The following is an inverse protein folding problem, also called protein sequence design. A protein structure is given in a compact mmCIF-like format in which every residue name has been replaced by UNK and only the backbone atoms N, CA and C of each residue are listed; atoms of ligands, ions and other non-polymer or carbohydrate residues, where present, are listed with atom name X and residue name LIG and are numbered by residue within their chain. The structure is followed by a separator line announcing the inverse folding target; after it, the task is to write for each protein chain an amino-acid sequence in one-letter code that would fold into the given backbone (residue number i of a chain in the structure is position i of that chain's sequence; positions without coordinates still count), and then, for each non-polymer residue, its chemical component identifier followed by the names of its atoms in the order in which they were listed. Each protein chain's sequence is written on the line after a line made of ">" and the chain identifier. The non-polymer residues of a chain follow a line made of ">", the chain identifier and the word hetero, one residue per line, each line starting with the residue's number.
data_IF_302421588984
#
_entry.id   IF_302421588984
#
_cell.length_a   1.000
_cell.length_b   1.000
_cell.length_c   1.000
_cell.angle_alpha   90.00
_cell.angle_beta   90.00
_cell.angle_gamma   90.00
#
_symmetry.space_group_name_H-M   'P 1'
#
loop_
_entity.id
_entity.type
_entity.pdbx_description
1 polymer ?
#
# COMPACT_ATOMS: atom_id res chain seq x y z
N UNK A 1 0.32 -39.75 28.01
CA UNK A 1 -0.72 -38.75 27.55
C UNK A 1 0.34 -37.36 27.15
N UNK A 2 1.34 -37.62 25.68
CA UNK A 2 2.13 -36.76 25.32
C UNK A 2 1.05 -35.81 24.71
N UNK A 3 1.49 -34.69 25.61
CA UNK A 3 0.84 -32.92 24.96
C UNK A 3 1.92 -32.74 24.11
N UNK A 4 1.43 -32.29 22.61
CA UNK A 4 2.47 -31.89 21.27
C UNK A 4 2.11 -30.48 21.86
N UNK A 5 3.46 -30.27 22.27
CA UNK A 5 3.21 -28.73 22.18
C UNK A 5 3.37 -28.18 20.60
N UNK A 6 1.91 -27.78 20.08
CA UNK A 6 1.98 -27.26 19.10
C UNK A 6 2.13 -25.83 19.52
N UNK A 7 3.92 -25.21 19.55
CA UNK A 7 4.00 -24.13 19.39
C UNK A 7 3.54 -23.27 18.24
N UNK A 8 2.48 -22.44 18.70
CA UNK A 8 1.94 -21.50 16.99
C UNK A 8 3.17 -20.57 16.98
N UNK A 9 3.22 -20.52 15.59
CA UNK A 9 4.64 -19.65 15.13
C UNK A 9 4.58 -18.13 15.90
N UNK A 10 5.56 -17.63 15.93
CA UNK A 10 6.07 -16.35 16.68
C UNK A 10 5.05 -15.36 15.60
N UNK A 11 4.49 -14.41 15.96
CA UNK A 11 3.91 -13.21 15.32
C UNK A 11 4.42 -12.72 14.31
N UNK A 12 5.49 -12.36 14.09
CA UNK A 12 6.92 -12.07 13.38
C UNK A 12 7.25 -12.82 12.11
N UNK A 13 7.34 -14.10 12.31
CA UNK A 13 7.84 -14.99 11.65
C UNK A 13 6.38 -15.17 10.54
N UNK A 14 5.09 -14.96 10.65
CA UNK A 14 4.13 -14.94 10.10
C UNK A 14 3.97 -13.85 9.10
N UNK A 15 4.19 -12.33 9.51
CA UNK A 15 4.59 -11.24 8.92
C UNK A 15 5.94 -11.51 7.84
N UNK A 16 6.82 -11.95 8.26
CA UNK A 16 8.02 -11.85 7.15
C UNK A 16 7.79 -12.64 6.24
N UNK A 17 7.11 -14.16 6.03
CA UNK A 17 6.67 -14.61 5.25
C UNK A 17 5.67 -14.13 3.80
N UNK A 18 5.02 -13.38 4.74
CA UNK A 18 3.99 -12.71 3.94
C UNK A 18 4.30 -11.73 3.02
N UNK A 19 5.49 -11.35 3.14
CA UNK A 19 6.42 -10.05 2.82
C UNK A 19 6.82 -10.33 1.59
N UNK A 20 7.39 -11.39 1.45
CA UNK A 20 8.18 -12.93 0.84
C UNK A 20 7.66 -12.76 0.18
N UNK A 21 6.68 -13.59 0.31
CA UNK A 21 5.37 -13.92 -0.77
C UNK A 21 5.02 -12.70 -1.44
N UNK A 22 4.52 -11.90 -1.49
CA UNK A 22 3.68 -11.19 -1.59
C UNK A 22 5.27 -10.23 -2.34
N UNK A 23 6.74 -9.91 -2.15
CA UNK A 23 7.53 -9.67 -3.09
C UNK A 23 7.52 -10.54 -4.02
N UNK A 24 7.91 -11.61 -4.23
CA UNK A 24 7.84 -12.74 -4.89
C UNK A 24 6.50 -11.89 -6.22
N UNK A 25 5.42 -12.61 -5.77
CA UNK A 25 4.34 -11.96 -6.42
C UNK A 25 4.37 -10.31 -7.34
N UNK A 26 5.08 -10.02 -7.08
CA UNK A 26 5.20 -8.59 -7.59
C UNK A 26 4.54 -7.41 -6.99
N UNK A 27 4.52 -7.26 -5.80
CA UNK A 27 5.06 -6.36 -5.02
C UNK A 27 5.91 -5.35 -4.72
N UNK A 28 7.00 -5.56 -5.53
CA UNK A 28 8.12 -4.61 -5.57
C UNK A 28 7.72 -4.13 -6.92
N UNK A 29 7.10 -4.27 -8.34
CA UNK A 29 6.76 -3.81 -9.04
C UNK A 29 6.32 -2.46 -8.71
N UNK A 30 4.69 -2.82 -7.82
CA UNK A 30 4.13 -1.36 -7.19
C UNK A 30 4.96 -0.53 -6.36
N UNK A 31 5.28 -0.83 -5.74
CA UNK A 31 6.16 -0.03 -4.91
C UNK A 31 7.78 0.92 -5.68
N UNK A 32 8.19 0.28 -6.67
CA UNK A 32 8.88 0.95 -7.93
C UNK A 32 7.82 1.98 -8.67
N UNK A 33 6.97 1.71 -8.66
CA UNK A 33 5.67 2.47 -9.58
C UNK A 33 5.32 3.84 -8.66
N UNK A 34 5.29 4.03 -7.05
CA UNK A 34 5.17 4.98 -6.25
C UNK A 34 6.18 5.44 -6.47
N UNK A 35 7.53 4.47 -6.17
CA UNK A 35 8.91 5.64 -6.36
C UNK A 35 9.36 6.52 -7.79
N UNK A 36 9.00 5.78 -8.70
CA UNK A 36 9.13 6.92 -9.62
C UNK A 36 8.21 8.17 -10.21
N UNK A 37 7.05 7.34 -9.51
CA UNK A 37 5.98 8.84 -9.28
C UNK A 37 6.69 9.70 -8.24
N UNK A 38 7.05 9.30 -7.25
CA UNK A 38 7.45 10.22 -6.53
C UNK A 38 8.44 11.02 -7.06
N UNK A 39 9.47 10.56 -7.42
CA UNK A 39 10.82 11.29 -8.36
C UNK A 39 10.30 11.94 -9.20
N UNK A 40 9.41 11.83 -9.83
CA UNK A 40 8.39 12.76 -11.18
C UNK A 40 8.09 13.89 -10.20
N UNK A 41 7.31 13.43 -9.34
CA UNK A 41 6.35 14.59 -8.71
C UNK A 41 7.41 15.88 -7.98
N UNK A 42 8.79 15.25 -7.29
CA UNK A 42 9.40 15.92 -7.09
C UNK A 42 10.44 16.75 -7.61
N UNK A 43 10.61 16.45 -8.82
CA UNK A 43 10.87 17.47 -9.82
C UNK A 43 9.90 19.04 -9.70
N UNK A 44 9.08 18.94 -9.43
CA UNK A 44 8.22 20.55 -9.13
C UNK A 44 8.26 20.39 -7.59
N UNK A 45 8.42 21.94 -7.39
CA UNK A 45 8.16 22.35 -5.80
C UNK A 45 6.64 22.00 -5.49
N UNK A 46 5.52 22.31 -5.99
CA UNK A 46 4.01 21.95 -6.00
C UNK A 46 3.62 20.48 -5.90
N UNK A 47 4.86 19.58 -6.51
CA UNK A 47 4.68 18.23 -6.38
C UNK A 47 5.41 17.56 -5.16
N UNK A 48 6.24 18.10 -4.05
CA UNK A 48 6.78 17.75 -2.90
C UNK A 48 5.99 17.06 -2.05
N UNK A 49 4.81 17.51 -1.37
CA UNK A 49 3.92 17.06 -0.93
C UNK A 49 3.39 15.72 -1.13
N UNK A 50 2.95 15.53 -2.50
CA UNK A 50 2.72 14.33 -3.19
C UNK A 50 3.71 13.03 -3.48
N UNK A 51 4.71 13.64 -3.71
CA UNK A 51 6.21 12.58 -3.75
C UNK A 51 6.42 11.67 -2.31
N UNK A 52 6.18 12.56 -1.15
CA UNK A 52 6.49 12.50 -0.02
C UNK A 52 5.50 11.27 0.45
N UNK A 53 3.95 11.49 -0.27
CA UNK A 53 3.05 10.84 0.55
C UNK A 53 2.90 9.19 -0.77
N UNK A 54 3.54 9.28 -1.43
CA UNK A 54 3.73 8.67 -2.95
C UNK A 54 4.61 7.56 -2.11
N UNK A 55 5.80 7.93 -1.94
CA UNK A 55 6.89 7.41 -0.94
C UNK A 55 6.73 6.55 0.19
N UNK A 56 6.20 7.18 0.87
CA UNK A 56 5.05 6.30 2.16
C UNK A 56 4.29 4.98 1.69
N UNK A 57 3.89 5.18 0.41
CA UNK A 57 2.71 3.97 0.37
C UNK A 57 3.51 2.90 -0.35
N UNK A 58 4.54 3.67 -1.62
CA UNK A 58 5.26 2.76 -2.18
C UNK A 58 6.40 1.91 -0.73
N UNK A 59 6.59 2.61 0.37
CA UNK A 59 7.59 1.38 1.21
C UNK A 59 6.57 0.93 1.72
N UNK A 60 4.75 0.60 2.45
CA UNK A 60 3.94 0.09 2.48
C UNK A 60 3.53 -0.82 1.51
N UNK A 61 3.83 -0.47 0.38
CA UNK A 61 3.73 -1.31 -0.85
C UNK A 61 4.96 -3.02 -0.85
N UNK A 62 5.73 -1.85 -0.25
CA UNK A 62 7.25 -3.05 -0.03
C UNK A 62 6.46 -4.24 1.09
N UNK A 63 6.02 -3.64 2.20
CA UNK A 63 6.64 -4.28 3.36
C UNK A 63 4.65 -4.31 3.71
N UNK A 64 3.59 -4.83 3.27
CA UNK A 64 2.54 -4.61 3.46
C UNK A 64 2.07 -5.57 5.06
N UNK A 65 2.44 -6.66 4.87
CA UNK A 65 1.84 -7.47 6.19
C UNK A 65 2.88 -6.61 7.63
N UNK A 66 1.93 -6.68 8.83
CA UNK A 66 2.47 -5.60 9.83
C UNK A 66 1.90 -4.69 9.67
N UNK A 67 1.26 -4.01 9.00
CA UNK A 67 1.27 -2.47 8.65
C UNK A 67 0.16 -2.35 9.20
N UNK A 68 -0.20 -1.29 9.91
CA UNK A 68 -1.88 -0.79 10.36
C UNK A 68 -1.78 0.87 9.86
N UNK A 69 -3.31 1.15 9.06
CA UNK A 69 -3.39 2.19 8.15
C UNK A 69 -4.55 2.90 9.13
N UNK A 70 -4.40 4.00 10.27
CA UNK A 70 -4.94 4.56 10.78
C UNK A 70 -5.64 5.88 9.93
N UNK A 71 -6.49 6.15 10.77
CA UNK A 71 -7.11 8.07 10.29
C UNK A 71 -6.74 8.82 11.17
N UNK A 72 -5.86 9.77 10.84
CA UNK A 72 -5.47 11.24 11.80
C UNK A 72 -6.35 11.87 11.62
N UNK A 73 -7.38 12.10 13.04
CA UNK A 73 -8.51 12.72 13.14
C UNK A 73 -7.83 14.37 13.46
N UNK A 74 -6.38 14.88 13.73
CA UNK A 74 -6.08 16.04 13.83
C UNK A 74 -5.52 16.78 12.49
N UNK A 75 -6.54 16.37 11.81
CA UNK A 75 -5.73 16.89 10.58
C UNK A 75 -6.35 17.67 9.49
N UNK A 76 -6.45 18.95 9.48
CA UNK A 76 -7.30 19.71 8.61
C UNK A 76 -8.54 19.28 7.56
N UNK A 77 -9.46 18.22 7.99
CA UNK A 77 -10.26 17.32 7.13
C UNK A 77 -10.21 18.49 5.56
N UNK A 78 -10.29 19.71 5.52
CA UNK A 78 -10.49 20.50 4.15
C UNK A 78 -9.25 19.97 3.57
N UNK A 79 -8.10 20.12 3.92
CA UNK A 79 -6.58 19.98 3.33
C UNK A 79 -6.58 18.90 3.02
N UNK A 80 -6.66 17.64 3.63
CA UNK A 80 -6.52 16.55 3.14
C UNK A 80 -7.66 16.51 1.98
N UNK A 81 -8.64 16.82 2.17
CA UNK A 81 -9.79 16.74 0.93
C UNK A 81 -9.44 17.32 -0.54
N UNK A 82 -8.35 18.43 -0.43
CA UNK A 82 -7.89 19.44 -1.25
C UNK A 82 -6.86 18.77 -2.49
N UNK A 83 -6.10 17.88 -1.37
CA UNK A 83 -4.60 17.19 -1.70
C UNK A 83 -5.03 16.31 -2.49
N UNK A 84 -6.54 15.52 -1.81
CA UNK A 84 -6.75 14.32 -2.48
C UNK A 84 -7.67 14.76 -3.57
N UNK A 85 -8.42 15.46 -3.56
CA UNK A 85 -8.52 15.70 -5.56
C UNK A 85 -7.29 16.02 -6.20
N UNK A 86 -6.17 16.92 -5.40
CA UNK A 86 -5.43 17.35 -6.67
C UNK A 86 -4.69 15.67 -7.15
N UNK A 87 -4.72 14.84 -6.42
CA UNK A 87 -3.92 14.02 -6.53
C UNK A 87 -4.63 13.10 -6.82
N UNK A 88 -5.46 13.01 -7.22
CA UNK A 88 -6.65 12.00 -8.39
C UNK A 88 -6.60 12.23 -9.76
N UNK A 89 -6.32 13.34 -10.13
CA UNK A 89 -5.65 14.05 -11.47
C UNK A 89 -4.34 13.78 -11.71
N UNK A 90 -3.56 13.87 -11.00
CA UNK A 90 -2.51 13.40 -10.81
C UNK A 90 -1.52 12.26 -11.15
N UNK A 91 -1.64 11.64 -10.34
CA UNK A 91 -1.25 10.13 -10.39
C UNK A 91 -2.23 9.21 -9.58
N UNK A 92 -2.84 9.40 -8.43
CA UNK A 92 -3.77 8.94 -7.87
C UNK A 92 -4.66 7.74 -8.75
N UNK A 93 -5.37 8.31 -9.64
CA UNK A 93 -5.81 7.89 -10.73
C UNK A 93 -5.16 6.33 -11.44
N UNK A 94 -4.34 6.51 -11.87
CA UNK A 94 -3.43 6.39 -12.59
C UNK A 94 -2.73 4.99 -11.85
N UNK A 95 -2.33 5.31 -10.36
CA UNK A 95 -1.89 4.26 -9.36
C UNK A 95 -2.76 3.11 -9.52
N UNK A 96 -3.87 3.87 -8.90
CA UNK A 96 -5.00 3.20 -8.64
C UNK A 96 -5.53 2.05 -9.53
N UNK A 97 -5.56 2.51 -11.09
CA UNK A 97 -5.82 1.40 -11.68
C UNK A 97 -4.64 0.33 -12.24
N UNK A 98 -3.51 0.23 -11.64
CA UNK A 98 -2.31 -0.22 -11.83
C UNK A 98 -3.46 -1.44 -10.68
N UNK A 99 -3.27 -1.32 -9.63
CA UNK A 99 -3.98 -2.04 -8.04
C UNK A 99 -4.82 -2.74 -8.61
N UNK A 100 -6.42 -2.22 -9.27
CA UNK A 100 -6.96 -2.47 -10.19
C UNK A 100 -6.73 -4.04 -11.08
N UNK A 101 -5.97 -3.00 -12.26
CA UNK A 101 -6.02 -4.27 -12.67
C UNK A 101 -4.80 -5.89 -12.33
N UNK A 102 -4.27 -5.39 -11.68
CA UNK A 102 -3.48 -6.40 -10.57
C UNK A 102 -4.32 -7.02 -10.03
N UNK A 103 -5.11 -6.08 -9.32
CA UNK A 103 -6.36 -7.29 -7.85
C UNK A 103 -7.00 -7.98 -9.17
N UNK A 104 -7.60 -7.16 -9.72
CA UNK A 104 -8.62 -8.63 -11.04
C UNK A 104 -8.01 -9.72 -11.81
N UNK A 105 -6.28 -10.01 -11.69
CA UNK A 105 -5.27 -10.57 -12.59
C UNK A 105 -5.49 -11.60 -11.39
N UNK A 106 -5.33 -11.12 -10.57
CA UNK A 106 -4.93 -12.12 -8.86
C UNK A 106 -5.90 -12.96 -8.59
N UNK A 107 -6.64 -12.28 -9.24
CA UNK A 107 -8.43 -13.25 -8.29
C UNK A 107 -9.17 -13.81 -9.50
N UNK A 108 -8.56 -14.15 -10.96
CA UNK A 108 -8.71 -14.63 -11.19
C UNK A 108 -8.07 -16.07 -11.36
N UNK A 109 -6.63 -16.30 -10.95
CA UNK A 109 -5.97 -17.43 -10.02
C UNK A 109 -7.01 -17.78 -8.34
N UNK A 110 -7.29 -18.56 -8.42
CA UNK A 110 -7.88 -18.94 -7.39
C UNK A 110 -7.06 -18.73 -6.20
N UNK A 111 -5.95 -19.64 -6.33
CA UNK A 111 -5.00 -19.81 -5.49
C UNK A 111 -4.04 -18.23 -5.00
N UNK A 112 -4.26 -16.67 -6.24
CA UNK A 112 -3.26 -15.57 -5.55
C UNK A 112 -4.84 -14.47 -5.16
N UNK A 113 -6.17 -15.27 -5.06
CA UNK A 113 -7.66 -14.10 -4.50
C UNK A 113 -6.83 -13.66 -2.87
N UNK A 114 -5.71 -13.95 -1.95
CA UNK A 114 -5.84 -13.10 -1.01
C UNK A 114 -4.65 -12.26 -1.68
N UNK A 115 -4.02 -12.79 -2.47
CA UNK A 115 -3.17 -11.25 -3.00
C UNK A 115 -3.78 -10.00 -3.73
N UNK A 116 -4.68 -10.63 -4.56
CA UNK A 116 -5.75 -9.74 -5.44
C UNK A 116 -6.57 -8.60 -4.42
N UNK A 117 -6.56 -9.40 -3.14
CA UNK A 117 -7.65 -8.77 -2.28
C UNK A 117 -6.66 -7.53 -1.58
N UNK A 118 -5.63 -7.61 -1.56
CA UNK A 118 -4.53 -6.67 -1.24
C UNK A 118 -4.45 -5.60 -1.79
N UNK A 119 -4.23 -6.05 -3.03
CA UNK A 119 -4.24 -4.63 -4.50
C UNK A 119 -5.59 -4.11 -4.00
N UNK A 120 -6.61 -4.48 -4.25
CA UNK A 120 -8.25 -3.85 -3.52
C UNK A 120 -7.83 -2.97 -2.40
N UNK A 121 -7.04 -3.75 -1.81
CA UNK A 121 -6.62 -2.50 -0.12
C UNK A 121 -6.33 -1.12 -0.41
N UNK A 122 -4.63 -1.28 -1.32
CA UNK A 122 -4.01 -0.34 -1.42
C UNK A 122 -4.71 0.42 -2.58
N UNK A 123 -5.44 0.07 -3.61
CA UNK A 123 -5.89 0.47 -4.84
C UNK A 123 -7.07 2.19 -3.78
N UNK A 124 -7.68 1.77 -2.86
CA UNK A 124 -8.54 2.49 -1.63
C UNK A 124 -7.24 3.33 -0.83
N UNK A 125 -6.38 3.07 -0.71
CA UNK A 125 -5.06 3.88 -0.22
C UNK A 125 -4.51 4.86 -0.96
N UNK A 126 -4.26 4.17 -2.61
CA UNK A 126 -3.87 5.41 -3.64
C UNK A 126 -4.81 6.10 -4.31
N UNK A 127 -6.32 6.01 -4.46
CA UNK A 127 -6.75 6.82 -4.47
C UNK A 127 -7.41 8.10 -3.19
N UNK A 128 -7.02 7.71 -2.21
CA UNK A 128 -7.12 9.08 -1.14
C UNK A 128 -6.13 8.46 0.11
N UNK A 129 -5.25 9.15 -0.14
CA UNK A 129 -3.71 8.73 0.81
C UNK A 129 -3.87 9.97 1.67
N UNK A 130 -4.16 11.06 1.58
CA UNK A 130 -3.93 11.87 2.91
C UNK A 130 -4.91 11.73 3.86
N UNK A 131 -4.37 12.26 4.78
CA UNK A 131 -5.39 12.09 6.26
C UNK A 131 -5.04 10.56 6.64
N UNK A 132 -4.34 9.46 6.11
CA UNK A 132 -3.72 8.13 6.64
C UNK A 132 -2.59 8.14 7.28
N UNK A 133 -1.94 7.23 8.39
CA UNK A 133 -1.45 7.02 8.51
C UNK A 133 -0.88 5.73 8.65
N UNK A 134 0.86 5.45 8.60
CA UNK A 134 1.23 3.82 8.50
C UNK A 134 2.08 3.99 9.40
N UNK A 135 1.54 2.92 10.52
CA UNK A 135 2.43 2.49 11.53
C UNK A 135 2.56 0.94 11.37
N UNK A 136 3.58 0.79 11.58
CA UNK A 136 3.88 -0.82 11.78
C UNK A 136 4.40 -1.12 13.03
N UNK A 137 3.06 -2.32 13.37
CA UNK A 137 2.99 -3.02 14.46
C UNK A 137 4.02 -4.65 14.83
#
# INVERSE_FOLDING_TARGET
>A
MIFINFEAPKKNKMKTIGNIIWLVFGGWLIALEYFFASVGLMVTIVGIPFGLQSIKLGVLALWPFGSRVSTVEESSGCLNLAMNIIWIFIGGFWIALTHLALGVLFCLTIVCIPFGLQHFKFMKLAFLPFGKQIEQA
#
